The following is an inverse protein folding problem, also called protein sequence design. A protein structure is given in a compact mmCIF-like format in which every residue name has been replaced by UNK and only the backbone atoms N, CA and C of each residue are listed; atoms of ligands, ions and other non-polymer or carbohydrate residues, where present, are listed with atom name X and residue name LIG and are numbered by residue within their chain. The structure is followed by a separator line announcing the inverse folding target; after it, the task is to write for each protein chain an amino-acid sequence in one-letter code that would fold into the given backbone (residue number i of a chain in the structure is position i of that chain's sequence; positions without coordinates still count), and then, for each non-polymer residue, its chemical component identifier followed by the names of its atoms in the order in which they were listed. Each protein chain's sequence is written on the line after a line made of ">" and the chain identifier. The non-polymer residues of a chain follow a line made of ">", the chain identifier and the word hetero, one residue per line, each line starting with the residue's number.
data_IF_953393180286
#
_entry.id   IF_953393180286
#
_cell.length_a   1.000
_cell.length_b   1.000
_cell.length_c   1.000
_cell.angle_alpha   90.00
_cell.angle_beta   90.00
_cell.angle_gamma   90.00
#
_symmetry.space_group_name_H-M   'P 1'
#
loop_
_entity.id
_entity.type
_entity.pdbx_description
1 polymer ?
#
# COMPACT_ATOMS: atom_id res chain seq x y z
N UNK A 1 -17.93 -14.03 -25.67
CA UNK A 1 -17.29 -13.39 -24.99
C UNK A 1 -18.23 -12.40 -24.26
N UNK A 2 -19.41 -11.85 -24.32
CA UNK A 2 -20.25 -10.50 -24.18
C UNK A 2 -20.54 -11.21 -22.88
N UNK A 3 -21.34 -12.18 -22.74
CA UNK A 3 -22.09 -12.79 -21.45
C UNK A 3 -21.59 -12.83 -20.24
N UNK A 4 -20.45 -13.51 -20.53
CA UNK A 4 -19.45 -13.71 -19.15
C UNK A 4 -19.05 -12.09 -18.39
N UNK A 5 -18.66 -11.31 -19.46
CA UNK A 5 -18.17 -9.60 -18.74
C UNK A 5 -19.81 -9.09 -18.81
N UNK A 6 -20.43 -9.32 -19.00
CA UNK A 6 -21.98 -9.01 -18.36
C UNK A 6 -21.87 -9.16 -17.26
N UNK A 7 -22.13 -10.18 -17.46
CA UNK A 7 -22.22 -11.13 -15.55
C UNK A 7 -21.27 -10.21 -15.05
N UNK A 8 -19.82 -10.71 -14.74
CA UNK A 8 -18.85 -9.81 -14.27
C UNK A 8 -18.77 -8.17 -13.80
N UNK A 9 -19.98 -7.74 -15.02
CA UNK A 9 -19.77 -6.05 -14.58
C UNK A 9 -20.63 -6.24 -13.67
N UNK A 10 -21.93 -6.73 -13.93
CA UNK A 10 -23.15 -6.76 -12.26
C UNK A 10 -23.20 -6.88 -11.46
N UNK A 11 -22.35 -8.67 -10.99
CA UNK A 11 -21.86 -8.14 -9.63
C UNK A 11 -20.89 -7.35 -9.50
N UNK A 12 -19.74 -6.64 -10.01
CA UNK A 12 -18.92 -5.85 -9.44
C UNK A 12 -19.41 -4.37 -9.62
N UNK A 13 -20.64 -3.92 -9.93
CA UNK A 13 -21.44 -2.83 -9.45
C UNK A 13 -22.18 -3.03 -8.74
N UNK A 14 -23.15 -3.99 -8.00
CA UNK A 14 -23.28 -4.92 -6.85
C UNK A 14 -22.35 -4.57 -5.87
N UNK A 15 -21.28 -4.91 -6.01
CA UNK A 15 -20.25 -5.39 -4.60
C UNK A 15 -19.39 -3.79 -4.25
N UNK A 16 -19.28 -2.64 -5.61
CA UNK A 16 -18.53 -1.87 -5.50
C UNK A 16 -19.64 -0.08 -4.31
N UNK A 17 -20.76 -0.67 -4.66
CA UNK A 17 -21.50 0.26 -3.97
C UNK A 17 -21.22 0.69 -2.70
N UNK A 18 -20.58 0.43 -2.10
CA UNK A 18 -19.77 1.27 -0.70
C UNK A 18 -18.68 1.93 -1.50
N UNK A 19 -18.31 1.76 -2.18
CA UNK A 19 -16.90 2.83 -2.89
C UNK A 19 -17.23 4.32 -2.68
N UNK A 20 -18.46 4.63 -3.20
CA UNK A 20 -18.77 6.15 -3.34
C UNK A 20 -18.94 6.72 -1.95
N UNK A 21 -20.24 6.19 -0.96
CA UNK A 21 -19.65 6.62 0.73
C UNK A 21 -18.51 6.16 1.20
N UNK A 22 -18.12 5.46 1.39
CA UNK A 22 -16.31 5.23 1.43
C UNK A 22 -15.51 6.46 1.44
N UNK A 23 -15.58 6.92 -0.11
CA UNK A 23 -14.54 7.85 -0.33
C UNK A 23 -15.19 9.20 0.28
N UNK A 24 -16.51 9.45 0.34
CA UNK A 24 -17.36 10.51 0.21
C UNK A 24 -17.23 10.42 2.20
N UNK A 25 -17.17 9.19 2.92
CA UNK A 25 -16.86 9.46 4.54
C UNK A 25 -15.58 10.22 4.73
N UNK A 26 -14.70 9.68 3.66
CA UNK A 26 -13.08 9.79 4.10
C UNK A 26 -12.84 11.49 3.72
N UNK A 27 -13.84 11.62 2.52
CA UNK A 27 -13.64 13.42 2.26
C UNK A 27 -13.99 14.44 2.99
N UNK A 28 -14.82 13.80 4.14
CA UNK A 28 -15.23 15.05 5.09
C UNK A 28 -13.98 15.34 5.80
N UNK A 29 -13.21 14.69 6.18
CA UNK A 29 -11.60 14.44 7.38
C UNK A 29 -10.18 14.54 6.65
N UNK A 30 -10.63 14.42 5.10
CA UNK A 30 -9.29 13.79 4.37
C UNK A 30 -9.54 14.88 3.33
N UNK A 31 -8.62 15.86 3.49
CA UNK A 31 -8.91 17.08 2.16
C UNK A 31 -7.12 17.14 1.79
N UNK A 32 -7.20 17.16 0.28
CA UNK A 32 -6.38 17.38 -0.56
C UNK A 32 -5.16 16.04 -1.08
N UNK A 33 -5.91 14.83 -0.34
CA UNK A 33 -5.02 13.47 -0.13
C UNK A 33 -5.66 12.28 -1.29
N UNK A 34 -6.23 13.01 -1.89
CA UNK A 34 -7.21 11.74 -2.93
C UNK A 34 -6.14 10.93 -2.99
N UNK A 35 -5.68 10.70 -3.84
CA UNK A 35 -4.25 9.97 -4.58
C UNK A 35 -3.63 8.64 -2.83
N UNK A 36 -3.59 9.36 -1.93
CA UNK A 36 -3.43 9.01 -0.55
C UNK A 36 -4.67 7.73 -0.23
N UNK A 37 -5.89 8.35 -0.23
CA UNK A 37 -6.80 8.02 0.37
C UNK A 37 -7.13 6.51 -1.10
N UNK A 38 -7.19 6.74 -2.30
CA UNK A 38 -7.84 5.98 -3.13
C UNK A 38 -6.61 4.58 -3.29
N UNK A 39 -4.79 4.81 -3.47
CA UNK A 39 -3.93 3.80 -2.91
C UNK A 39 -4.24 2.87 -1.31
N UNK A 40 -4.97 3.23 -0.53
CA UNK A 40 -4.99 2.49 0.40
C UNK A 40 -5.94 2.33 0.32
N UNK A 41 -7.34 2.62 -0.36
CA UNK A 41 -8.10 1.60 -0.82
C UNK A 41 -7.99 0.63 -1.58
N UNK A 42 -6.94 0.60 -2.57
CA UNK A 42 -6.31 -0.24 -3.82
C UNK A 42 -5.66 -1.39 -2.71
N UNK A 43 -4.60 -0.59 -1.80
CA UNK A 43 -3.87 -2.09 -0.85
C UNK A 43 -4.76 -2.49 -0.16
N UNK A 44 -5.79 -2.22 0.24
CA UNK A 44 -6.84 -2.91 1.02
C UNK A 44 -7.55 -3.91 0.09
N UNK A 45 -8.12 -3.19 -0.57
CA UNK A 45 -8.62 -4.40 -1.57
C UNK A 45 -7.73 -5.73 -2.97
N UNK A 46 -6.57 -4.79 -2.85
CA UNK A 46 -5.77 -6.10 -3.15
C UNK A 46 -4.73 -7.06 -2.38
N UNK A 47 -5.30 -6.64 -1.23
CA UNK A 47 -4.80 -7.43 0.15
C UNK A 47 -3.14 -7.28 -0.07
N UNK A 48 -2.78 -6.14 -0.03
CA UNK A 48 -1.67 -6.05 -0.11
C UNK A 48 -0.64 -4.55 0.88
N UNK A 49 0.39 -4.34 0.80
CA UNK A 49 0.67 -3.23 2.58
C UNK A 49 1.04 -2.53 1.71
N UNK A 50 0.67 -1.19 1.82
CA UNK A 50 1.32 0.19 1.48
C UNK A 50 2.86 0.74 2.23
N UNK A 51 3.83 1.56 1.64
CA UNK A 51 5.27 2.00 1.79
C UNK A 51 4.48 3.56 1.52
N UNK A 52 4.51 4.30 2.33
CA UNK A 52 4.82 5.67 2.47
C UNK A 52 5.42 6.80 2.42
N UNK A 53 5.72 7.12 1.60
CA UNK A 53 7.05 8.49 1.52
C UNK A 53 6.70 9.97 1.34
N UNK A 54 6.96 10.58 2.41
CA UNK A 54 6.57 11.88 2.56
C UNK A 54 7.15 12.72 4.09
N UNK A 55 6.69 13.55 3.98
CA UNK A 55 7.40 14.90 4.96
C UNK A 55 6.48 14.65 6.12
N UNK A 56 6.66 14.74 7.22
CA UNK A 56 5.66 14.74 8.55
C UNK A 56 4.44 16.21 8.26
N UNK A 57 3.22 15.72 9.18
CA UNK A 57 2.20 16.48 8.97
C UNK A 57 1.31 16.73 7.81
N UNK A 58 1.23 15.60 6.80
CA UNK A 58 0.41 15.38 5.60
C UNK A 58 -0.74 14.64 5.81
N UNK A 59 -1.30 14.34 7.51
CA UNK A 59 -2.84 13.51 7.68
C UNK A 59 -2.33 12.00 7.38
N UNK A 60 -1.41 11.23 7.41
CA UNK A 60 -0.87 9.96 7.11
C UNK A 60 -1.59 9.19 8.35
N UNK A 61 -1.63 9.51 9.83
CA UNK A 61 -2.10 8.76 10.67
C UNK A 61 -3.81 9.21 10.72
N UNK A 62 -4.03 10.10 9.93
CA UNK A 62 -5.79 10.52 9.87
C UNK A 62 -6.16 9.80 8.70
N UNK A 63 -5.39 9.57 7.66
CA UNK A 63 -5.86 8.57 6.81
C UNK A 63 -6.11 7.29 7.06
N UNK A 64 -5.38 6.66 7.78
CA UNK A 64 -5.28 4.94 7.56
C UNK A 64 -6.30 4.49 8.98
N UNK A 65 -6.21 6.01 9.94
CA UNK A 65 -7.26 5.80 11.44
C UNK A 65 -8.88 5.91 10.84
N UNK A 66 -9.13 7.16 9.91
CA UNK A 66 -9.98 7.16 9.50
C UNK A 66 -10.66 5.91 8.34
N UNK A 67 -10.16 5.32 7.56
CA UNK A 67 -10.36 4.56 6.46
C UNK A 67 -10.86 2.81 7.93
N UNK A 68 -9.92 2.84 8.92
CA UNK A 68 -10.33 1.67 10.20
C UNK A 68 -11.81 2.15 10.77
N UNK A 69 -11.79 3.61 10.94
CA UNK A 69 -13.45 4.40 11.96
C UNK A 69 -14.61 3.47 10.53
N UNK A 70 -14.35 3.87 9.12
CA UNK A 70 -15.23 3.87 8.36
C UNK A 70 -15.63 1.83 8.38
N UNK A 71 -14.88 1.22 8.78
CA UNK A 71 -15.11 -0.26 8.38
C UNK A 71 -15.40 -1.31 10.03
N UNK A 72 -15.08 -0.42 11.11
CA UNK A 72 -15.56 -0.81 12.37
C UNK A 72 -13.76 -1.86 12.47
N UNK A 73 -13.03 -1.14 11.71
CA UNK A 73 -11.82 -2.03 12.11
C UNK A 73 -11.14 -1.40 13.11
N UNK A 74 -10.22 -2.71 13.72
CA UNK A 74 -8.90 -2.57 14.54
C UNK A 74 -7.91 -1.78 14.13
N UNK A 75 -7.86 -0.46 14.98
CA UNK A 75 -6.34 0.25 14.18
C UNK A 75 -5.59 -0.16 15.50
N UNK A 76 -4.13 0.37 15.06
CA UNK A 76 -2.98 -0.10 15.79
C UNK A 76 -1.91 1.15 15.27
N UNK A 77 -1.11 2.16 15.76
CA UNK A 77 0.13 2.32 15.57
C UNK A 77 1.10 2.19 16.48
N UNK A 78 2.31 1.91 15.16
CA UNK A 78 3.48 1.98 16.16
C UNK A 78 4.04 2.84 15.36
N UNK A 79 4.73 3.65 16.58
CA UNK A 79 6.11 5.14 16.47
C UNK A 79 7.34 3.73 16.33
N UNK A 80 7.97 3.76 15.21
CA UNK A 80 8.93 2.75 15.39
C UNK A 80 10.31 3.53 16.05
N UNK A 81 11.45 3.23 16.72
CA UNK A 81 12.54 4.17 17.31
C UNK A 81 13.55 3.33 17.93
N UNK A 82 14.70 3.91 17.59
CA UNK A 82 16.13 2.89 17.50
C UNK A 82 16.10 1.87 19.22
N UNK A 83 15.19 1.95 19.97
CA UNK A 83 15.65 1.19 20.96
C UNK A 83 14.58 0.26 21.15
N UNK A 84 13.47 -0.23 20.13
CA UNK A 84 12.07 -1.09 19.89
C UNK A 84 13.33 -2.12 19.93
N UNK A 85 12.32 -3.53 20.66
CA UNK A 85 12.53 -4.93 20.35
C UNK A 85 11.25 -5.36 19.24
N UNK A 86 11.67 -6.75 18.46
CA UNK A 86 10.94 -7.43 17.96
C UNK A 86 9.55 -7.64 19.01
N UNK A 87 9.36 -7.45 20.13
CA UNK A 87 8.69 -8.56 21.03
C UNK A 87 7.63 -6.85 21.05
N UNK A 88 8.11 -5.51 20.90
CA UNK A 88 7.04 -4.80 21.30
C UNK A 88 6.42 -4.20 19.52
N UNK A 89 6.24 -5.17 18.74
CA UNK A 89 5.78 -5.16 17.48
C UNK A 89 4.97 -6.31 17.94
N UNK A 90 5.54 -7.74 17.95
CA UNK A 90 4.83 -8.48 17.59
C UNK A 90 3.87 -9.31 18.62
N UNK A 91 4.79 -8.60 19.86
CA UNK A 91 4.14 -9.68 21.46
C UNK A 91 5.67 -10.51 22.26
N UNK A 92 4.99 -10.78 23.41
CA UNK A 92 5.81 -11.78 24.07
C UNK A 92 4.92 -12.65 24.77
N UNK A 93 5.98 -13.72 25.33
CA UNK A 93 5.60 -14.56 26.87
C UNK A 93 5.68 -13.97 27.73
N UNK A 94 4.92 -13.77 28.93
CA UNK A 94 4.52 -13.39 30.42
C UNK A 94 4.90 -14.52 31.31
N UNK A 95 5.87 -14.09 32.13
CA UNK A 95 5.75 -15.72 33.50
C UNK A 95 4.87 -15.36 34.08
N UNK A 96 4.24 -15.92 35.04
CA UNK A 96 2.98 -15.13 35.55
C UNK A 96 3.55 -16.34 36.98
N UNK A 97 4.03 -16.12 37.92
CA UNK A 97 4.73 -16.26 39.25
C UNK A 97 3.44 -17.10 40.04
N UNK A 98 2.54 -16.73 39.65
CA UNK A 98 1.33 -17.25 40.50
C UNK A 98 1.06 -18.45 40.56
N UNK A 99 0.85 -18.58 38.58
CA UNK A 99 0.43 -19.58 38.19
C UNK A 99 1.82 -20.82 37.92
N UNK A 100 2.91 -20.55 37.71
CA UNK A 100 3.96 -20.76 37.62
C UNK A 100 3.71 -21.15 35.58
N UNK A 101 3.11 -20.35 35.30
CA UNK A 101 2.96 -20.32 33.75
C UNK A 101 3.40 -19.25 32.77
N UNK A 102 3.20 -19.75 31.64
CA UNK A 102 3.67 -18.72 30.76
C UNK A 102 2.23 -17.78 29.79
N UNK A 103 2.03 -16.99 29.53
CA UNK A 103 0.53 -16.24 28.99
C UNK A 103 0.86 -15.47 28.36
N UNK A 104 0.59 -15.85 27.13
CA UNK A 104 0.95 -14.92 26.08
C UNK A 104 0.37 -13.30 25.86
N UNK A 105 0.71 -12.34 25.34
CA UNK A 105 0.25 -11.43 25.20
C UNK A 105 1.04 -10.60 23.71
N UNK A 106 -0.35 -10.21 22.99
CA UNK A 106 -0.17 -10.23 21.45
C UNK A 106 0.51 -8.74 21.94
N UNK A 107 1.19 -8.49 20.69
CA UNK A 107 1.74 -7.11 20.07
C UNK A 107 0.86 -6.54 19.64
N UNK A 108 0.82 -5.10 18.87
CA UNK A 108 0.01 -4.10 18.46
C UNK A 108 0.04 -4.73 16.90
N UNK A 109 0.58 -5.34 16.14
CA UNK A 109 0.68 -6.14 14.94
C UNK A 109 -1.08 -7.18 14.54
N UNK A 110 -1.46 -7.28 15.93
CA UNK A 110 -3.01 -7.87 15.82
C UNK A 110 -4.00 -7.23 16.10
N UNK A 111 -3.73 -6.08 14.68
CA UNK A 111 -4.82 -5.19 14.57
C UNK A 111 -5.11 -5.39 12.84
N UNK A 112 -6.44 -4.97 12.84
CA UNK A 112 -6.62 -5.05 10.95
C UNK A 112 -5.80 -4.06 10.08
N UNK A 113 -5.80 -2.97 10.50
CA UNK A 113 -5.08 -1.59 10.39
C UNK A 113 -3.52 -1.35 11.24
N UNK A 114 -2.89 -1.33 10.32
CA UNK A 114 -1.59 -1.31 11.43
C UNK A 114 -0.36 -0.18 10.82
N UNK A 115 -0.37 1.16 11.44
CA UNK A 115 0.23 2.44 11.20
C UNK A 115 1.98 1.62 11.95
N UNK A 116 2.76 1.49 10.74
CA UNK A 116 3.93 1.88 11.31
C UNK A 116 4.47 2.85 10.85
N UNK A 117 4.95 3.97 12.21
CA UNK A 117 5.10 5.20 11.91
C UNK A 117 6.64 5.43 11.68
N UNK A 118 7.71 5.76 10.35
CA UNK A 118 8.92 5.85 10.41
C UNK A 118 9.57 4.62 10.41
N UNK A 119 9.49 3.75 9.89
CA UNK A 119 9.80 2.02 9.95
C UNK A 119 11.40 2.55 9.83
N UNK A 120 12.18 3.12 9.21
CA UNK A 120 13.59 3.28 8.65
C UNK A 120 14.21 3.51 10.22
N UNK A 121 13.34 4.39 11.55
CA UNK A 121 14.07 4.74 12.22
C UNK A 121 14.55 3.14 13.62
N UNK A 122 13.48 1.96 13.05
CA UNK A 122 13.84 0.81 13.83
C UNK A 122 15.24 0.16 13.34
N UNK A 123 15.82 -0.95 14.25
CA UNK A 123 16.91 -1.50 14.22
C UNK A 123 16.29 -2.80 13.06
N UNK A 124 17.17 -3.26 12.26
CA UNK A 124 17.22 -4.22 11.29
C UNK A 124 15.89 -5.67 11.58
N UNK A 125 16.31 -5.79 12.71
CA UNK A 125 15.69 -7.33 13.46
C UNK A 125 14.40 -6.27 13.50
N UNK A 126 13.65 -5.67 13.78
CA UNK A 126 12.39 -5.22 14.29
C UNK A 126 12.05 -4.81 13.01
N UNK A 127 12.38 -4.57 11.95
CA UNK A 127 11.44 -4.50 10.35
C UNK A 127 11.67 -5.51 9.97
N UNK A 128 12.32 -6.92 10.10
CA UNK A 128 12.46 -8.20 10.02
C UNK A 128 11.02 -8.41 10.45
N UNK A 129 11.06 -8.64 11.78
CA UNK A 129 9.46 -8.88 12.21
C UNK A 129 8.52 -8.10 11.99
N UNK A 130 8.24 -7.01 11.59
CA UNK A 130 7.21 -6.86 11.23
C UNK A 130 6.81 -7.12 9.79
N UNK A 131 8.05 -7.36 9.06
CA UNK A 131 7.40 -7.46 7.06
C UNK A 131 7.50 -9.03 7.37
N UNK A 132 8.14 -9.69 8.03
CA UNK A 132 7.99 -11.34 8.32
C UNK A 132 6.15 -11.45 8.63
N UNK A 133 5.38 -10.91 9.48
CA UNK A 133 4.34 -10.34 9.77
C UNK A 133 3.48 -10.38 8.68
N UNK A 134 3.76 -9.25 7.76
CA UNK A 134 3.04 -8.48 6.42
C UNK A 134 3.01 -9.68 6.05
N UNK A 135 4.44 -10.93 5.01
CA UNK A 135 4.17 -11.88 4.37
C UNK A 135 3.58 -13.40 4.90
N UNK A 136 3.42 -13.64 5.76
CA UNK A 136 3.41 -14.81 6.55
C UNK A 136 1.72 -14.38 7.29
N UNK A 137 1.19 -13.53 7.47
CA UNK A 137 0.33 -13.27 7.97
C UNK A 137 -0.46 -14.26 8.93
N UNK A 138 0.66 -14.33 10.24
CA UNK A 138 0.88 -15.20 11.28
C UNK A 138 2.26 -14.41 11.70
N UNK A 139 2.19 -14.73 13.14
CA UNK A 139 3.00 -14.37 13.98
C UNK A 139 2.98 -15.90 14.95
N UNK A 140 4.74 -16.06 15.24
CA UNK A 140 5.08 -17.28 16.29
C UNK A 140 5.49 -16.43 17.71
N UNK A 141 4.76 -16.46 18.89
CA UNK A 141 5.38 -16.21 19.92
C UNK A 141 5.57 -17.08 21.02
N UNK A 142 6.79 -17.30 21.06
CA UNK A 142 6.78 -18.94 21.48
C UNK A 142 6.79 -20.27 20.94
N UNK A 143 6.29 -21.03 21.26
CA UNK A 143 5.91 -22.43 20.66
C UNK A 143 4.39 -22.04 19.89
N UNK A 144 3.80 -20.98 19.92
CA UNK A 144 2.72 -20.84 19.63
C UNK A 144 2.62 -19.92 18.36
N UNK A 145 1.98 -20.07 17.49
CA UNK A 145 1.64 -19.52 16.19
C UNK A 145 0.47 -19.14 15.98
N UNK A 146 0.13 -17.38 16.00
CA UNK A 146 -0.79 -16.85 15.82
C UNK A 146 -1.20 -16.31 14.30
N UNK A 147 -2.64 -16.79 13.77
CA UNK A 147 -3.21 -15.92 12.63
C UNK A 147 -3.11 -14.18 12.86
N UNK A 148 -2.96 -13.36 11.71
CA UNK A 148 -3.40 -12.26 11.61
C UNK A 148 -4.38 -11.80 11.61
N UNK A 149 -5.70 -10.66 12.00
CA UNK A 149 -7.06 -10.52 11.62
C UNK A 149 -7.28 -9.88 10.25
N UNK A 150 -7.74 -10.72 9.61
CA UNK A 150 -8.15 -10.60 8.32
C UNK A 150 -9.55 -9.48 8.40
N UNK A 151 -9.69 -8.09 7.58
CA UNK A 151 -8.17 -7.89 6.38
C UNK A 151 -7.23 -8.02 7.14
N UNK A 152 -5.94 -7.45 7.10
CA UNK A 152 -4.70 -6.96 7.57
C UNK A 152 -3.93 -6.15 6.92
N UNK A 153 -3.74 -4.89 7.11
CA UNK A 153 -3.06 -3.71 6.01
C UNK A 153 -2.14 -2.98 6.77
N UNK A 154 -1.24 -3.49 6.46
CA UNK A 154 0.08 -2.59 7.28
C UNK A 154 0.49 -0.61 6.13
N UNK A 155 0.65 -0.15 6.40
CA UNK A 155 0.85 1.12 6.38
C UNK A 155 2.02 1.61 6.86
N UNK A 156 3.20 1.60 6.28
CA UNK A 156 4.64 2.10 6.77
C UNK A 156 4.93 3.26 5.95
N UNK A 157 5.65 3.98 6.65
CA UNK A 157 6.05 5.19 6.43
C UNK A 157 7.21 5.58 6.70
N UNK A 158 8.00 6.49 5.31
CA UNK A 158 9.37 6.83 5.62
C UNK A 158 9.24 8.25 5.21
N UNK A 159 10.09 9.21 6.56
CA UNK A 159 10.55 10.10 5.99
C UNK A 159 12.14 9.87 4.83
N UNK A 160 11.71 10.74 3.86
CA UNK A 160 12.87 11.04 3.30
C UNK A 160 13.98 12.01 3.96
N UNK A 161 13.77 12.93 4.51
CA UNK A 161 14.59 13.83 5.05
C UNK A 161 15.56 13.94 5.71
N UNK A 162 15.25 12.78 6.82
CA UNK A 162 15.50 12.25 8.14
C UNK A 162 17.04 11.60 8.00
N UNK A 163 17.66 11.59 7.87
CA UNK A 163 19.30 10.68 7.29
C UNK A 163 19.82 9.79 8.62
N UNK A 164 19.89 10.96 9.79
CA UNK A 164 20.53 10.81 10.80
C UNK A 164 20.02 9.71 11.44
N UNK A 165 20.67 8.24 12.30
CA UNK A 165 19.84 7.84 13.16
C UNK A 165 19.05 6.48 12.85
N UNK A 166 18.73 6.37 11.07
CA UNK A 166 18.18 5.55 10.61
C UNK A 166 18.79 4.47 9.72
N UNK A 167 18.04 3.11 9.83
CA UNK A 167 18.37 2.12 9.35
C UNK A 167 17.51 2.30 8.30
N UNK A 168 18.21 2.14 6.71
CA UNK A 168 17.49 1.67 5.12
C UNK A 168 16.98 0.33 5.04
N UNK A 169 15.82 0.84 4.62
CA UNK A 169 15.01 -1.16 3.83
C UNK A 169 15.79 -1.21 3.33
N UNK A 170 16.25 -2.91 2.94
CA UNK A 170 17.23 -3.20 2.22
C UNK A 170 15.89 -3.52 0.64
N UNK A 171 16.01 -2.92 -0.77
CA UNK A 171 15.15 -2.97 -1.78
C UNK A 171 14.57 -4.90 -1.83
N UNK A 172 15.20 -5.65 -1.29
CA UNK A 172 14.43 -6.97 -1.11
C UNK A 172 13.40 -6.91 -0.17
N UNK A 173 13.48 -6.09 1.32
CA UNK A 173 12.34 -5.79 2.12
C UNK A 173 11.21 -5.04 1.41
N UNK A 174 11.97 -3.70 0.80
CA UNK A 174 10.83 -3.01 -0.01
C UNK A 174 9.73 -3.65 -0.86
N UNK A 175 10.64 -4.17 -1.86
CA UNK A 175 9.73 -5.25 -2.50
C UNK A 175 8.06 -5.92 -2.47
N UNK A 176 8.29 -6.09 -0.49
CA UNK A 176 6.95 -6.91 0.51
C UNK A 176 6.13 -5.90 -0.16
N UNK A 177 6.15 -4.34 0.06
CA UNK A 177 4.99 -3.44 -0.37
C UNK A 177 4.76 -3.51 -1.27
N UNK A 178 3.28 -3.54 -1.89
CA UNK A 178 2.81 -3.51 -3.39
C UNK A 178 2.67 -2.49 -3.77
N UNK A 179 2.17 -1.02 -2.84
CA UNK A 179 2.83 0.16 -3.44
C UNK A 179 3.72 0.78 -2.80
N UNK A 180 4.01 1.66 -3.05
CA UNK A 180 4.96 2.86 -2.68
C UNK A 180 4.20 4.41 -3.01
N UNK A 181 3.36 4.92 -2.37
CA UNK A 181 3.26 6.10 -2.47
C UNK A 181 3.99 7.04 -1.94
N UNK A 182 4.14 8.27 -2.93
CA UNK A 182 4.49 9.63 -2.70
C UNK A 182 4.00 10.23 -2.36
N UNK A 183 3.63 11.81 -1.16
CA UNK A 183 2.65 12.63 -0.89
C UNK A 183 3.59 13.65 -0.76
N UNK A 184 2.84 14.53 -1.45
CA UNK A 184 3.40 16.02 -1.28
C UNK A 184 2.28 16.66 -0.59
N UNK A 185 3.03 18.29 -0.48
CA UNK A 185 2.25 18.99 0.01
C UNK A 185 1.04 19.42 -0.51
N UNK A 186 -0.31 19.36 0.13
CA UNK A 186 -1.70 20.05 -0.44
C UNK A 186 -1.04 21.51 -0.95
N UNK A 187 -2.48 21.74 -2.27
CA UNK A 187 -2.03 22.65 -2.77
C UNK A 187 -2.61 24.32 -1.69
N UNK A 188 -2.78 25.11 -2.07
CA UNK A 188 -3.02 26.40 -1.28
C UNK A 188 -4.52 26.19 -1.15
N UNK A 189 -4.95 25.97 -2.06
CA UNK A 189 -6.65 25.67 -1.94
C UNK A 189 -7.26 24.66 -0.61
N UNK A 190 -6.40 23.99 -0.66
CA UNK A 190 -6.58 22.70 0.13
C UNK A 190 -6.04 22.79 1.47
N UNK A 191 -5.21 23.64 1.05
CA UNK A 191 -4.45 24.28 2.79
C UNK A 191 -5.44 25.61 3.40
N UNK A 192 -6.36 25.76 2.90
CA UNK A 192 -6.97 26.70 3.31
C UNK A 192 -8.52 26.19 3.73
N UNK A 193 -8.90 25.01 3.06
CA UNK A 193 -9.45 23.87 3.80
C UNK A 193 -9.35 23.23 4.86
N UNK A 194 -8.16 22.96 4.57
CA UNK A 194 -7.71 22.41 6.11
C UNK A 194 -7.67 23.21 7.39
N UNK A 195 -7.61 24.60 7.30
CA UNK A 195 -7.28 25.95 8.11
C UNK A 195 -8.72 25.87 8.63
N UNK A 196 -9.56 26.26 7.73
CA UNK A 196 -10.87 26.13 7.69
C UNK A 196 -11.72 24.96 8.96
N UNK A 197 -11.00 23.42 8.19
CA UNK A 197 -11.73 22.51 9.10
C UNK A 197 -11.11 22.38 10.24
N UNK A 198 -9.74 22.71 10.41
CA UNK A 198 -9.06 22.15 11.41
C UNK A 198 -8.70 23.40 12.69
N UNK A 199 -8.69 24.50 11.79
CA UNK A 199 -8.45 25.62 12.89
C UNK A 199 -9.07 25.80 13.92
N UNK A 200 -9.48 25.28 14.70
CA UNK A 200 -9.97 24.78 15.93
C UNK A 200 -9.67 24.24 17.43
N UNK A 201 -9.83 24.94 18.22
CA UNK A 201 -9.40 24.28 20.16
C UNK A 201 -10.57 23.09 20.03
N UNK A 202 -11.97 23.02 19.26
CA UNK A 202 -13.00 21.89 18.93
C UNK A 202 -11.94 20.66 18.69
N UNK A 203 -12.72 19.28 18.79
CA UNK A 203 -12.43 18.17 18.54
C UNK A 203 -13.00 18.54 16.76
N UNK A 204 -11.85 17.95 15.39
CA UNK A 204 -12.07 18.05 14.38
C UNK A 204 -13.75 17.43 14.05
N UNK A 205 -13.66 17.10 12.66
CA UNK A 205 -14.65 15.85 11.78
C UNK A 205 -13.96 14.48 12.25
N UNK A 206 -15.05 13.79 12.82
CA UNK A 206 -14.32 12.37 12.79
C UNK A 206 -15.53 11.69 11.97
N UNK A 207 -14.48 10.67 10.90
CA UNK A 207 -15.67 9.64 10.35
C UNK A 207 -16.43 8.09 10.82
N UNK A 208 -18.01 8.41 10.57
CA UNK A 208 -18.61 6.99 10.91
C UNK A 208 -18.77 5.62 10.05
N UNK A 209 -18.61 4.67 10.78
CA UNK A 209 -18.97 3.80 9.83
C UNK A 209 -19.86 3.53 8.82
N UNK A 210 -19.71 2.99 7.61
CA UNK A 210 -19.98 3.22 6.54
C UNK A 210 -20.19 1.80 5.42
N UNK A 211 -19.22 0.78 6.18
CA UNK A 211 -18.95 -0.38 5.67
C UNK A 211 -18.67 -1.41 6.77
N UNK A 212 -18.91 -2.40 6.03
CA UNK A 212 -18.04 -3.62 7.37
C UNK A 212 -16.95 -4.77 6.35
N UNK A 213 -16.03 -4.91 7.71
CA UNK A 213 -15.32 -6.41 6.91
C UNK A 213 -15.78 -6.88 6.26
N UNK A 214 -16.78 -7.54 6.25
CA UNK A 214 -17.37 -8.46 5.58
C UNK A 214 -17.62 -8.15 4.05
N UNK A 215 -17.88 -6.74 3.94
CA UNK A 215 -17.96 -5.96 2.13
C UNK A 215 -16.44 -6.07 1.52
N UNK A 216 -15.12 -6.00 2.56
CA UNK A 216 -14.05 -6.09 1.79
C UNK A 216 -13.59 -6.83 1.70
N UNK A 217 -14.05 -8.00 2.52
CA UNK A 217 -13.52 -9.41 1.74
C UNK A 217 -14.55 -10.42 1.00
N UNK A 218 -15.94 -9.64 0.38
CA UNK A 218 -17.05 -10.10 -0.22
C UNK A 218 -15.73 -8.99 -1.99
N UNK A 219 -15.91 -8.16 -1.58
CA UNK A 219 -15.21 -7.21 -2.58
C UNK A 219 -13.88 -8.04 -3.46
N UNK A 220 -13.04 -8.44 -2.43
CA UNK A 220 -11.94 -9.11 -2.94
C UNK A 220 -12.20 -10.32 -3.50
N UNK A 221 -12.94 -11.14 -3.11
CA UNK A 221 -13.59 -12.69 -4.00
C UNK A 221 -13.93 -12.18 -5.45
N UNK A 222 -14.83 -11.05 -5.50
CA UNK A 222 -15.47 -10.42 -6.95
C UNK A 222 -14.26 -9.34 -7.66
N UNK A 223 -13.21 -9.22 -7.08
CA UNK A 223 -12.19 -8.37 -7.54
C UNK A 223 -11.20 -9.56 -8.40
N UNK A 224 -10.73 -10.56 -7.72
CA UNK A 224 -10.04 -11.87 -8.32
C UNK A 224 -11.13 -12.40 -9.66
N UNK A 225 -12.28 -12.31 -9.60
CA UNK A 225 -12.67 -12.63 -11.46
C UNK A 225 -12.71 -11.70 -12.04
N UNK A 226 -12.69 -10.50 -11.76
CA UNK A 226 -12.58 -9.30 -12.93
C UNK A 226 -11.61 -9.99 -14.06
N UNK A 227 -11.97 -9.60 -14.96
CA UNK A 227 -11.32 -9.94 -16.48
C UNK A 227 -10.70 -9.20 -16.76
N UNK A 228 -9.02 -9.83 -17.45
CA UNK A 228 -8.07 -9.03 -17.48
C UNK A 228 -7.76 -9.79 -19.26
N UNK A 229 -7.84 -9.20 -20.20
CA UNK A 229 -7.69 -9.91 -21.22
C UNK A 229 -6.06 -10.01 -21.65
N UNK A 230 -5.83 -11.26 -22.43
CA UNK A 230 -4.55 -11.39 -22.39
C UNK A 230 -3.71 -11.08 -23.34
N UNK A 231 -4.11 -9.71 -23.89
CA UNK A 231 -2.99 -8.41 -24.13
C UNK A 231 -2.91 -7.81 -23.39
N UNK A 232 -3.54 -7.42 -22.31
CA UNK A 232 -3.44 -6.37 -20.95
C UNK A 232 -2.55 -7.47 -20.19
N UNK A 233 -2.35 -8.75 -19.96
CA UNK A 233 -1.72 -9.72 -19.25
C UNK A 233 -0.78 -9.29 -20.46
N UNK A 234 -0.20 -9.39 -21.61
CA UNK A 234 1.20 -9.28 -22.00
C UNK A 234 1.52 -8.15 -21.83
N UNK A 235 0.72 -6.81 -21.95
CA UNK A 235 1.24 -5.34 -21.78
C UNK A 235 2.02 -5.34 -20.09
N UNK A 236 1.28 -5.97 -19.23
CA UNK A 236 1.84 -6.21 -17.97
C UNK A 236 3.25 -6.41 -17.95
N UNK A 237 3.16 -7.89 -18.62
CA UNK A 237 4.70 -8.70 -18.44
C UNK A 237 5.46 -7.57 -19.05
N UNK A 238 5.42 -7.37 -20.36
CA UNK A 238 6.36 -6.63 -21.09
C UNK A 238 6.68 -5.31 -20.18
N UNK A 239 6.42 -4.67 -19.72
CA UNK A 239 6.15 -3.10 -18.93
C UNK A 239 7.25 -4.00 -17.63
N UNK A 240 7.05 -4.48 -17.33
CA UNK A 240 8.23 -4.96 -15.96
C UNK A 240 9.50 -6.06 -16.60
N UNK A 241 9.23 -6.71 -17.54
CA UNK A 241 10.66 -7.48 -18.44
C UNK A 241 11.04 -6.33 -19.11
N UNK A 242 10.88 -5.37 -20.10
CA UNK A 242 11.54 -4.11 -20.04
C UNK A 242 12.31 -3.59 -18.81
N UNK A 243 11.79 -3.44 -17.71
CA UNK A 243 12.86 -2.60 -16.47
C UNK A 243 14.04 -3.24 -16.42
N UNK A 244 13.92 -4.81 -16.91
CA UNK A 244 15.47 -5.67 -16.93
C UNK A 244 15.90 -5.83 -18.69
N UNK A 245 15.02 -5.79 -19.51
CA UNK A 245 16.10 -5.95 -20.63
C UNK A 245 15.16 -5.16 -21.84
N UNK A 246 15.62 -3.46 -21.28
CA UNK A 246 14.96 -2.33 -22.61
C UNK A 246 15.21 -2.54 -23.82
N UNK A 247 16.47 -2.99 -23.95
CA UNK A 247 17.23 -3.14 -25.45
C UNK A 247 15.98 -3.78 -26.16
N UNK A 248 15.36 -5.01 -25.49
CA UNK A 248 14.54 -5.83 -26.20
C UNK A 248 13.32 -5.30 -26.82
N UNK A 249 12.92 -4.08 -26.01
CA UNK A 249 11.94 -3.23 -26.36
C UNK A 249 12.26 -1.72 -27.05
N UNK A 250 13.44 -1.78 -27.38
CA UNK A 250 13.96 -0.49 -28.30
C UNK A 250 13.99 0.87 -27.32
N UNK A 251 13.77 0.18 -26.13
CA UNK A 251 13.53 1.85 -25.47
C UNK A 251 15.05 1.82 -24.41
N UNK A 252 15.71 3.27 -24.79
CA UNK A 252 16.81 3.68 -24.56
C UNK A 252 17.22 3.79 -23.03
N UNK A 253 17.46 2.86 -21.99
CA UNK A 253 17.27 3.52 -20.57
C UNK A 253 17.77 2.07 -19.81
N UNK A 254 18.65 1.14 -20.75
CA UNK A 254 19.55 0.13 -20.28
C UNK A 254 20.34 0.43 -19.18
N UNK A 255 21.37 1.44 -19.35
CA UNK A 255 22.74 2.48 -18.80
C UNK A 255 21.99 2.53 -17.26
N UNK A 256 21.06 3.06 -17.45
CA UNK A 256 20.11 4.07 -16.58
C UNK A 256 19.52 2.89 -15.01
N UNK A 257 19.56 1.43 -15.73
CA UNK A 257 18.84 1.04 -14.62
C UNK A 257 19.83 -0.36 -13.97
N UNK A 258 19.75 -0.19 -12.59
CA UNK A 258 20.97 -0.79 -11.99
C UNK A 258 20.47 -2.68 -11.22
N UNK A 259 19.29 -2.30 -11.19
CA UNK A 259 18.25 -3.20 -11.38
C UNK A 259 17.00 -3.17 -11.63
N UNK A 260 15.97 -3.94 -12.24
CA UNK A 260 14.60 -4.42 -12.74
C UNK A 260 14.10 -5.47 -12.12
N UNK A 261 12.39 -4.76 -12.12
CA UNK A 261 11.54 -5.60 -11.04
C UNK A 261 11.32 -6.85 -11.12
N UNK A 262 11.24 -7.48 -10.02
CA UNK A 262 10.83 -9.04 -9.68
C UNK A 262 9.55 -9.74 -10.56
N UNK A 263 9.24 -11.28 -10.52
CA UNK A 263 8.05 -10.94 -10.86
C UNK A 263 6.80 -10.46 -10.10
N UNK A 264 7.32 -10.15 -8.37
CA UNK A 264 6.13 -9.71 -7.75
C UNK A 264 5.84 -8.19 -8.04
N UNK A 265 6.56 -7.66 -8.90
CA UNK A 265 5.57 -6.61 -9.60
C UNK A 265 4.09 -6.47 -10.29
N UNK A 266 4.44 -8.08 -11.70
CA UNK A 266 3.97 -8.37 -12.36
C UNK A 266 2.76 -8.78 -11.47
N UNK A 267 2.50 -9.42 -10.35
CA UNK A 267 1.43 -9.73 -9.77
C UNK A 267 0.76 -8.44 -8.98
N UNK A 268 1.63 -7.67 -8.37
CA UNK A 268 1.14 -6.52 -7.85
C UNK A 268 0.25 -5.48 -9.19
N UNK A 269 0.93 -5.67 -10.31
CA UNK A 269 0.52 -4.34 -11.35
C UNK A 269 -1.00 -5.04 -11.86
N UNK A 270 -1.12 -6.99 -11.67
CA UNK A 270 -2.35 -7.29 -12.25
C UNK A 270 -3.70 -6.93 -11.05
N UNK A 271 -2.47 -7.40 -9.49
CA UNK A 271 -4.12 -7.20 -8.24
C UNK A 271 -4.52 -5.53 -8.16
N UNK A 272 -3.81 -4.32 -8.51
CA UNK A 272 -3.73 -3.58 -8.34
C UNK A 272 -4.36 -2.54 -9.22
N UNK A 273 -4.32 -2.89 -10.58
CA UNK A 273 -5.31 -2.17 -11.66
C UNK A 273 -6.35 -3.13 -11.68
N UNK A 274 -6.82 -4.69 -10.92
CA UNK A 274 -8.40 -4.69 -10.61
C UNK A 274 -8.81 -4.17 -9.58
N UNK A 275 -8.07 -4.10 -8.48
CA UNK A 275 -8.60 -2.98 -7.71
C UNK A 275 -9.22 -1.61 -8.34
N UNK A 276 -7.88 -0.96 -9.15
CA UNK A 276 -8.47 0.44 -9.79
C UNK A 276 -9.88 -0.22 -10.77
N UNK A 277 -9.64 -0.65 -11.40
CA UNK A 277 -11.17 -1.57 -12.42
C UNK A 277 -12.00 -1.17 -10.95
N UNK A 278 -12.03 -1.96 -10.19
CA UNK A 278 -13.22 -2.19 -8.79
C UNK A 278 -13.54 -1.03 -8.65
N UNK A 279 -12.75 0.24 -8.06
CA UNK A 279 -13.22 1.37 -7.28
C UNK A 279 -13.93 2.27 -8.86
N UNK A 280 -14.07 1.64 -9.66
CA UNK A 280 -14.92 2.49 -11.23
C UNK A 280 -15.61 1.67 -11.57
N UNK A 281 -16.30 0.58 -10.36
CA UNK A 281 -17.20 -0.35 -11.24
C UNK A 281 -17.32 -0.96 -12.29
N UNK A 282 -16.14 -1.04 -12.59
CA UNK A 282 -16.02 -1.85 -14.07
C UNK A 282 -15.20 -3.28 -13.72
N UNK A 283 -15.76 -4.30 -14.39
CA UNK A 283 -15.87 -5.98 -14.32
C UNK A 283 -14.59 -6.21 -15.39
N UNK A 284 -13.62 -5.58 -15.95
CA UNK A 284 -12.34 -5.84 -16.56
C UNK A 284 -11.61 -4.48 -16.34
N UNK A 285 -10.15 -5.54 -16.98
CA UNK A 285 -8.95 -3.99 -16.63
C UNK A 285 -8.80 -3.49 -18.09
N UNK A 286 -8.38 -2.59 -17.93
CA UNK A 286 -7.86 -1.47 -18.98
C UNK A 286 -6.56 -1.36 -18.64
N UNK A 287 -5.59 -0.96 -20.17
CA UNK A 287 -4.33 -0.31 -19.98
C UNK A 287 -3.89 0.74 -19.01
N UNK A 288 -5.34 1.78 -19.53
CA UNK A 288 -5.11 2.65 -18.32
C UNK A 288 -4.72 2.33 -16.63
N UNK A 289 -5.88 1.85 -16.26
CA UNK A 289 -5.88 0.71 -14.92
C UNK A 289 -4.14 0.27 -14.27
N UNK A 290 -4.03 -0.05 -15.70
CA UNK A 290 -2.26 -0.78 -15.78
C UNK A 290 -1.53 0.62 -14.79
N UNK A 291 -1.39 1.60 -16.06
CA UNK A 291 -0.95 2.72 -16.17
C UNK A 291 -0.99 3.97 -14.92
N UNK A 292 -2.10 3.72 -14.16
CA UNK A 292 -2.60 4.47 -13.11
C UNK A 292 -1.61 4.18 -11.85
N UNK A 293 -1.66 2.81 -11.96
CA UNK A 293 -0.66 2.61 -10.27
C UNK A 293 0.73 1.92 -10.90
N UNK A 294 1.22 2.36 -12.09
CA UNK A 294 2.45 2.17 -12.23
C UNK A 294 3.65 2.14 -11.31
N UNK A 295 3.46 3.64 -11.59
CA UNK A 295 3.95 4.27 -10.99
C UNK A 295 4.68 3.59 -9.50
N UNK A 296 3.68 3.74 -8.66
CA UNK A 296 3.38 3.37 -7.53
C UNK A 296 4.03 1.85 -7.02
N UNK A 297 3.25 1.17 -7.72
CA UNK A 297 3.93 -0.25 -8.04
C UNK A 297 5.68 -0.57 -8.56
N UNK A 298 6.15 -0.02 -9.22
CA UNK A 298 7.50 0.05 -9.83
C UNK A 298 8.70 1.05 -9.26
N UNK A 299 8.17 2.10 -8.53
CA UNK A 299 9.32 2.84 -8.40
C UNK A 299 10.27 2.77 -6.96
N UNK A 300 9.48 1.68 -6.41
CA UNK A 300 10.44 1.06 -4.96
C UNK A 300 11.22 -0.11 -5.94
N UNK A 301 11.18 -0.63 -6.83
CA UNK A 301 11.48 -1.91 -7.57
C UNK A 301 12.51 -2.00 -8.58
N UNK A 302 12.46 -0.75 -8.90
CA UNK A 302 13.47 -0.31 -10.37
C UNK A 302 14.97 0.32 -9.83
N UNK A 303 15.78 0.21 -9.57
CA UNK A 303 17.02 1.07 -9.06
C UNK A 303 17.35 1.18 -10.17
N UNK A 304 17.85 2.95 -9.69
CA UNK A 304 19.01 3.38 -10.95
C UNK A 304 20.47 3.22 -10.82
N UNK A 305 21.12 3.64 -12.04
CA UNK A 305 22.61 3.51 -11.68
C UNK A 305 23.49 4.90 -11.11
N UNK A 306 24.28 5.22 -10.44
CA UNK A 306 25.01 6.22 -10.46
C UNK A 306 25.25 7.08 -11.54
N UNK A 307 25.29 7.24 -12.94
CA UNK A 307 24.95 7.74 -14.17
C UNK A 307 23.54 8.34 -14.00
N UNK A 308 22.65 7.63 -14.25
CA UNK A 308 21.58 7.95 -14.08
C UNK A 308 21.18 9.11 -12.87
N UNK A 309 21.92 9.11 -11.56
CA UNK A 309 21.47 9.90 -10.51
C UNK A 309 22.54 11.01 -11.01
N UNK A 310 23.70 11.05 -11.66
CA UNK A 310 24.44 12.11 -12.04
C UNK A 310 23.70 12.71 -12.64
N UNK A 311 22.91 12.51 -13.44
CA UNK A 311 21.79 12.83 -14.73
C UNK A 311 20.41 13.46 -14.38
N UNK A 312 20.25 13.29 -13.45
CA UNK A 312 19.10 13.37 -12.17
C UNK A 312 18.04 12.83 -12.42
N UNK A 313 17.99 11.83 -13.28
CA UNK A 313 17.16 10.68 -13.38
C UNK A 313 17.00 9.90 -12.67
N UNK A 314 15.68 9.56 -12.40
CA UNK A 314 15.26 8.41 -10.60
C UNK A 314 14.34 7.27 -11.44
N UNK A 315 14.33 6.68 -10.75
CA UNK A 315 13.32 5.54 -10.89
C UNK A 315 11.90 6.21 -11.69
N UNK A 316 11.10 7.09 -11.07
CA UNK A 316 9.90 7.62 -11.59
C UNK A 316 9.99 8.01 -13.40
N UNK A 317 11.51 8.79 -13.35
CA UNK A 317 11.27 9.33 -14.82
C UNK A 317 11.69 8.25 -16.03
N UNK A 318 12.56 7.05 -15.16
CA UNK A 318 12.29 5.79 -16.47
C UNK A 318 11.37 5.05 -16.50
N UNK A 319 10.37 4.88 -15.46
CA UNK A 319 9.23 4.45 -15.76
C UNK A 319 8.44 4.82 -16.13
N UNK A 320 8.35 6.40 -16.09
CA UNK A 320 7.39 7.21 -17.06
C UNK A 320 8.44 6.99 -18.67
N UNK A 321 9.54 6.34 -19.03
CA UNK A 321 9.96 6.94 -20.26
C UNK A 321 9.24 4.89 -20.81
N UNK A 322 9.10 4.22 -19.87
CA UNK A 322 8.47 3.24 -20.10
C UNK A 322 7.14 3.29 -20.49
N UNK A 323 6.54 3.86 -19.58
CA UNK A 323 4.60 4.10 -19.76
C UNK A 323 4.52 4.86 -21.61
N UNK A 324 5.52 5.86 -21.98
CA UNK A 324 5.26 6.46 -22.85
C UNK A 324 5.68 5.87 -24.22
N UNK A 325 6.57 4.98 -23.89
CA UNK A 325 7.35 4.50 -25.63
C UNK A 325 6.76 2.86 -24.91
N UNK A 326 6.83 2.21 -24.48
CA UNK A 326 5.87 1.02 -24.65
C UNK A 326 4.70 0.91 -25.40
N UNK A 327 4.28 0.32 -26.31
CA UNK A 327 3.12 0.11 -27.25
C UNK A 327 1.81 -0.29 -25.98
N UNK A 328 1.30 0.10 -26.52
CA UNK A 328 -0.25 0.16 -25.36
C UNK A 328 -1.39 -1.04 -26.32
N UNK A 329 -1.59 -2.01 -25.66
CA UNK A 329 -2.64 -2.80 -26.76
C UNK A 329 -3.93 -2.58 -27.31
#
# INVERSE_FOLDING_TARGET
>A
MNAGITAINEEVERASTFVQPLLGELGKVIIGQKLLVERLIIGLLANGHVLLEGVPGLAKTLSIKSLANCMDAQFARLQFTPDMLPADVIGTQIYNPQSGGFSTRQGPVFANLVLADEINRAPAKVQSALLEAMQERQVTIGDKTFLLPEPFLVLATQNPIEQEGTYPLPEAQVDRFMLKVKITHPDRDEERQILDLMGRTSAGPETQQVISIDDILTAREVINNIYTDDKVKDYIVDMVCCTREPERYGIDIADFIQLGASPRATIALTLTAKAHAFLHARGFVTPQDVKSVAQDVLRHRVAVTFEAEAEEKNSETIIQKILDELPVP
#
